data_IF_534151481472
#
_entry.id   IF_534151481472
#
_cell.length_a   1.000
_cell.length_b   1.000
_cell.length_c   1.000
_cell.angle_alpha   90.00
_cell.angle_beta   90.00
_cell.angle_gamma   90.00
#
_symmetry.space_group_name_H-M   'P 1'
#
loop_
_entity.id
_entity.type
_entity.pdbx_description
1 polymer ?
#
# COMPACT_ATOMS: atom_id res chain seq x y z
N UNK A 1 -105.47 -74.06 -77.63
CA UNK A 1 -103.48 -74.05 -78.44
C UNK A 1 -103.35 -75.46 -78.22
N UNK A 2 -102.40 -76.13 -79.15
CA UNK A 2 -101.84 -77.25 -78.91
C UNK A 2 -100.94 -77.01 -77.47
N UNK A 3 -100.75 -78.52 -76.88
CA UNK A 3 -100.16 -78.33 -75.65
C UNK A 3 -98.72 -77.69 -75.89
N UNK A 4 -98.06 -78.25 -76.86
CA UNK A 4 -96.61 -77.66 -77.27
C UNK A 4 -96.53 -76.42 -77.30
N UNK A 5 -97.58 -75.79 -77.96
CA UNK A 5 -97.40 -73.96 -77.99
C UNK A 5 -97.65 -73.50 -76.53
N UNK A 6 -98.98 -73.83 -75.76
CA UNK A 6 -98.98 -73.85 -74.14
C UNK A 6 -97.55 -73.81 -73.44
N UNK A 7 -96.98 -74.75 -73.70
CA UNK A 7 -95.85 -75.45 -72.66
C UNK A 7 -94.65 -74.79 -73.34
N UNK A 8 -94.12 -73.85 -74.54
CA UNK A 8 -93.43 -72.92 -74.81
C UNK A 8 -93.51 -71.29 -74.53
N UNK A 9 -94.75 -70.87 -75.09
CA UNK A 9 -94.99 -69.31 -74.24
C UNK A 9 -95.21 -68.94 -73.46
N UNK A 10 -96.30 -70.09 -72.19
CA UNK A 10 -95.98 -69.74 -70.59
C UNK A 10 -94.71 -70.53 -69.78
N UNK A 11 -93.90 -70.61 -70.68
CA UNK A 11 -92.35 -71.40 -70.28
C UNK A 11 -91.54 -69.56 -69.31
N UNK A 12 -91.18 -70.13 -67.95
CA UNK A 12 -90.59 -68.96 -67.11
C UNK A 12 -89.27 -68.22 -67.21
N UNK A 13 -89.18 -69.15 -68.94
CA UNK A 13 -87.67 -68.70 -69.08
C UNK A 13 -88.00 -67.48 -70.02
N UNK A 14 -89.04 -66.69 -70.16
CA UNK A 14 -89.15 -65.93 -71.14
C UNK A 14 -88.88 -64.45 -70.10
N UNK A 15 -89.64 -65.20 -69.19
CA UNK A 15 -89.22 -63.89 -67.38
C UNK A 15 -87.90 -63.54 -66.82
N UNK A 16 -87.05 -64.92 -67.46
CA UNK A 16 -86.07 -65.04 -66.67
C UNK A 16 -84.94 -64.38 -67.87
N UNK A 17 -85.33 -64.18 -69.29
CA UNK A 17 -84.61 -63.29 -69.88
C UNK A 17 -84.60 -61.91 -70.33
N UNK A 18 -86.04 -61.26 -69.63
CA UNK A 18 -86.54 -60.11 -69.47
C UNK A 18 -85.87 -59.38 -68.25
N UNK A 19 -85.72 -60.62 -67.56
CA UNK A 19 -84.94 -60.14 -65.92
C UNK A 19 -83.38 -60.11 -66.29
N UNK A 20 -82.57 -60.75 -66.82
CA UNK A 20 -81.33 -60.63 -67.66
C UNK A 20 -81.30 -59.02 -67.77
N UNK A 21 -81.93 -58.88 -69.59
CA UNK A 21 -82.00 -57.39 -69.60
C UNK A 21 -82.17 -56.66 -69.19
N UNK A 22 -83.28 -56.63 -67.91
CA UNK A 22 -83.01 -55.29 -67.15
C UNK A 22 -82.01 -54.91 -66.33
N UNK A 23 -81.39 -56.23 -65.52
CA UNK A 23 -80.37 -56.07 -64.68
C UNK A 23 -79.22 -56.02 -65.35
N UNK A 24 -79.09 -56.78 -66.41
CA UNK A 24 -77.68 -56.21 -67.39
C UNK A 24 -77.87 -55.02 -67.79
N UNK A 25 -78.48 -54.05 -67.92
CA UNK A 25 -78.75 -52.63 -68.83
C UNK A 25 -78.31 -51.78 -67.35
N UNK A 26 -78.93 -52.12 -65.93
CA UNK A 26 -78.59 -51.78 -65.10
C UNK A 26 -77.30 -51.49 -64.29
N UNK A 27 -76.73 -52.53 -64.79
CA UNK A 27 -74.77 -53.17 -64.71
C UNK A 27 -74.01 -51.84 -65.39
N UNK A 28 -74.67 -51.40 -66.42
CA UNK A 28 -73.57 -50.26 -67.20
C UNK A 28 -73.18 -49.28 -66.14
N UNK A 29 -73.61 -48.39 -65.01
CA UNK A 29 -73.33 -47.55 -65.31
C UNK A 29 -72.39 -47.71 -63.57
N UNK A 30 -72.07 -49.05 -63.14
CA UNK A 30 -71.34 -49.48 -62.35
C UNK A 30 -70.20 -49.81 -63.14
N UNK A 31 -70.54 -50.48 -64.60
CA UNK A 31 -69.04 -50.67 -64.98
C UNK A 31 -68.09 -49.79 -65.72
N UNK A 32 -68.36 -48.84 -65.87
CA UNK A 32 -68.04 -47.86 -66.48
C UNK A 32 -67.19 -46.72 -65.81
N UNK A 33 -67.38 -47.36 -64.23
CA UNK A 33 -66.98 -46.64 -63.15
C UNK A 33 -64.99 -47.72 -62.27
N UNK A 34 -65.09 -48.77 -63.46
CA UNK A 34 -64.29 -49.45 -62.77
C UNK A 34 -63.02 -49.69 -64.12
N UNK A 35 -61.89 -49.60 -63.65
CA UNK A 35 -60.53 -49.64 -64.25
C UNK A 35 -59.99 -50.56 -64.80
N UNK A 36 -60.88 -52.28 -64.09
CA UNK A 36 -60.54 -53.74 -64.52
C UNK A 36 -60.96 -53.76 -65.60
N UNK A 37 -60.14 -53.32 -66.86
CA UNK A 37 -59.87 -54.19 -68.13
C UNK A 37 -61.19 -55.62 -68.15
N UNK A 38 -60.28 -56.65 -67.40
CA UNK A 38 -61.28 -57.71 -67.25
C UNK A 38 -62.88 -58.18 -67.23
N UNK A 39 -62.87 -57.08 -66.29
CA UNK A 39 -64.71 -56.67 -65.70
C UNK A 39 -65.05 -56.29 -66.97
N UNK A 40 -64.80 -55.47 -67.62
CA UNK A 40 -65.55 -54.57 -68.75
C UNK A 40 -65.49 -55.85 -69.64
N UNK A 41 -64.50 -56.44 -70.19
CA UNK A 41 -65.22 -57.64 -71.28
C UNK A 41 -65.97 -58.41 -70.75
N UNK A 42 -65.78 -58.95 -69.13
CA UNK A 42 -66.60 -60.45 -69.12
C UNK A 42 -68.50 -59.38 -68.74
N UNK A 43 -68.92 -58.21 -68.93
CA UNK A 43 -69.79 -57.44 -68.95
C UNK A 43 -70.29 -57.33 -70.16
N UNK A 44 -69.46 -57.06 -71.21
CA UNK A 44 -69.85 -57.15 -72.30
C UNK A 44 -70.08 -58.50 -73.21
N UNK A 45 -69.57 -59.20 -72.97
CA UNK A 45 -69.53 -60.90 -72.75
C UNK A 45 -71.10 -61.22 -72.81
N UNK A 46 -71.79 -61.13 -71.66
CA UNK A 46 -72.78 -61.31 -71.75
C UNK A 46 -74.16 -60.41 -71.87
N UNK A 47 -73.79 -59.47 -72.45
CA UNK A 47 -74.50 -58.35 -73.08
C UNK A 47 -74.53 -59.43 -74.43
N UNK A 48 -73.37 -59.90 -75.41
CA UNK A 48 -73.49 -60.05 -76.33
C UNK A 48 -74.32 -61.76 -76.68
N UNK A 49 -74.21 -62.58 -75.28
CA UNK A 49 -74.64 -63.75 -74.89
C UNK A 49 -76.30 -63.34 -74.59
N UNK A 50 -76.90 -62.19 -74.17
CA UNK A 50 -78.47 -61.90 -74.41
C UNK A 50 -78.82 -62.15 -76.08
N UNK A 51 -78.17 -60.66 -76.04
CA UNK A 51 -78.60 -61.18 -77.88
C UNK A 51 -78.79 -62.23 -78.65
N UNK A 52 -77.29 -63.12 -78.06
CA UNK A 52 -77.63 -64.37 -78.89
C UNK A 52 -78.74 -65.22 -78.42
N UNK A 53 -79.01 -65.49 -77.12
CA UNK A 53 -80.76 -65.75 -76.53
C UNK A 53 -81.95 -65.04 -77.64
N UNK A 54 -81.89 -64.08 -77.52
CA UNK A 54 -82.71 -63.34 -77.98
C UNK A 54 -83.29 -63.76 -79.61
N UNK A 55 -82.09 -63.60 -80.00
CA UNK A 55 -81.80 -64.12 -81.64
C UNK A 55 -82.75 -65.23 -81.73
N UNK A 56 -82.28 -66.40 -81.01
CA UNK A 56 -82.28 -67.57 -81.07
C UNK A 56 -84.25 -68.02 -80.58
N UNK A 57 -84.54 -66.78 -79.74
CA UNK A 57 -85.70 -67.31 -79.19
C UNK A 57 -86.93 -66.63 -80.23
N UNK A 58 -86.09 -65.44 -80.64
CA UNK A 58 -87.18 -64.88 -82.01
C UNK A 58 -87.37 -65.57 -83.42
N UNK A 59 -86.47 -66.97 -83.49
CA UNK A 59 -85.87 -67.53 -84.47
C UNK A 59 -86.47 -69.00 -84.70
N UNK A 60 -87.43 -69.59 -83.28
CA UNK A 60 -87.79 -71.12 -83.29
C UNK A 60 -89.08 -71.31 -83.51
N UNK A 61 -88.97 -72.41 -84.24
CA UNK A 61 -90.77 -72.80 -84.52
C UNK A 61 -90.85 -73.25 -82.76
N UNK A 62 -91.80 -73.11 -81.89
CA UNK A 62 -92.13 -73.49 -80.37
C UNK A 62 -92.70 -74.96 -80.60
N UNK A 63 -92.98 -75.95 -81.93
CA UNK A 63 -93.45 -77.17 -81.90
C UNK A 63 -92.13 -78.32 -81.84
N UNK A 64 -91.20 -77.31 -82.38
CA UNK A 64 -89.89 -78.46 -82.36
C UNK A 64 -88.73 -77.77 -81.29
N UNK A 65 -89.34 -77.17 -80.19
CA UNK A 65 -88.41 -77.02 -79.27
C UNK A 65 -88.63 -78.38 -78.11
N UNK A 66 -87.23 -79.25 -78.07
CA UNK A 66 -87.34 -79.77 -76.88
C UNK A 66 -87.24 -79.48 -75.32
N UNK A 67 -88.38 -80.05 -74.41
CA UNK A 67 -88.81 -79.97 -72.79
C UNK A 67 -87.97 -79.46 -72.31
N UNK A 68 -86.60 -80.48 -72.28
CA UNK A 68 -85.44 -80.59 -71.58
C UNK A 68 -84.35 -79.16 -71.59
N UNK A 69 -84.08 -79.18 -73.25
CA UNK A 69 -83.20 -77.80 -73.08
C UNK A 69 -84.03 -77.33 -72.54
N UNK A 70 -85.35 -76.70 -72.47
CA UNK A 70 -85.75 -75.11 -72.64
C UNK A 70 -85.96 -74.91 -71.00
N UNK A 71 -85.78 -76.38 -70.08
CA UNK A 71 -85.91 -76.26 -68.48
C UNK A 71 -84.58 -75.86 -68.10
N UNK A 72 -83.71 -76.80 -68.98
CA UNK A 72 -82.23 -76.37 -68.83
C UNK A 72 -81.51 -74.74 -68.60
N UNK A 73 -82.34 -74.37 -70.13
CA UNK A 73 -81.97 -73.02 -70.10
C UNK A 73 -82.71 -71.76 -69.07
N UNK A 74 -83.31 -72.23 -68.89
CA UNK A 74 -83.71 -71.55 -67.86
C UNK A 74 -83.75 -71.65 -66.55
N UNK A 75 -82.89 -72.51 -66.03
CA UNK A 75 -82.23 -72.73 -64.89
C UNK A 75 -80.65 -72.07 -64.77
N UNK A 76 -80.24 -72.00 -66.28
CA UNK A 76 -78.61 -71.86 -66.34
C UNK A 76 -78.97 -69.86 -66.30
N UNK A 77 -79.88 -69.34 -67.10
CA UNK A 77 -80.52 -67.68 -66.91
C UNK A 77 -80.53 -66.98 -65.63
N UNK A 78 -81.24 -67.83 -65.00
CA UNK A 78 -82.12 -67.78 -63.72
C UNK A 78 -80.79 -67.60 -62.85
N UNK A 79 -79.63 -68.64 -62.90
CA UNK A 79 -78.21 -68.06 -61.87
C UNK A 79 -77.20 -67.14 -62.72
N UNK A 80 -77.88 -66.62 -63.94
CA UNK A 80 -76.84 -65.44 -64.48
C UNK A 80 -77.98 -63.94 -64.16
N UNK A 81 -79.07 -64.26 -63.76
CA UNK A 81 -79.14 -63.19 -63.56
C UNK A 81 -78.93 -63.12 -61.95
N UNK A 82 -79.34 -64.43 -61.46
CA UNK A 82 -78.78 -63.50 -59.95
C UNK A 82 -77.40 -63.35 -59.21
N UNK A 83 -76.28 -63.47 -60.48
CA UNK A 83 -75.20 -63.15 -60.35
C UNK A 83 -75.56 -61.76 -60.66
N UNK A 84 -75.77 -61.01 -61.72
CA UNK A 84 -76.08 -59.79 -62.09
C UNK A 84 -76.43 -58.73 -60.91
N UNK A 85 -78.07 -59.56 -60.85
CA UNK A 85 -78.08 -59.10 -59.01
C UNK A 85 -77.29 -58.78 -58.32
N UNK A 86 -76.25 -59.57 -57.89
CA UNK A 86 -75.33 -59.36 -56.87
C UNK A 86 -74.36 -58.60 -57.12
N UNK A 87 -73.84 -58.60 -58.26
CA UNK A 87 -72.94 -57.47 -59.35
C UNK A 87 -73.67 -55.73 -58.83
N UNK A 88 -74.89 -55.73 -59.15
CA UNK A 88 -75.55 -54.47 -58.65
C UNK A 88 -75.77 -54.15 -58.07
N UNK A 89 -75.65 -55.13 -56.28
CA UNK A 89 -75.67 -54.39 -55.02
C UNK A 89 -74.84 -54.36 -54.52
N UNK A 90 -73.52 -55.02 -54.97
CA UNK A 90 -72.29 -55.06 -54.34
C UNK A 90 -71.26 -54.73 -55.29
N UNK A 91 -71.04 -54.06 -56.51
CA UNK A 91 -69.98 -54.03 -57.74
C UNK A 91 -68.67 -55.03 -57.73
N UNK A 92 -68.87 -56.24 -56.97
CA UNK A 92 -67.87 -57.12 -56.83
C UNK A 92 -67.59 -57.50 -57.88
N UNK A 93 -66.51 -57.88 -59.20
CA UNK A 93 -66.34 -58.22 -60.50
C UNK A 93 -66.09 -59.89 -60.22
N UNK A 94 -66.09 -60.69 -59.09
CA UNK A 94 -66.48 -61.88 -59.41
C UNK A 94 -67.61 -62.53 -59.55
N UNK A 95 -68.42 -61.70 -59.52
CA UNK A 95 -70.16 -61.92 -59.70
C UNK A 95 -70.42 -62.17 -61.34
N UNK A 96 -69.60 -60.99 -61.76
CA UNK A 96 -69.48 -60.96 -63.74
C UNK A 96 -68.64 -62.17 -64.18
N UNK A 97 -67.56 -62.75 -63.39
CA UNK A 97 -66.76 -64.23 -63.94
C UNK A 97 -67.42 -65.16 -63.48
N UNK A 98 -68.61 -65.46 -62.23
CA UNK A 98 -69.45 -66.28 -62.20
C UNK A 98 -70.14 -66.15 -62.89
N UNK A 99 -71.07 -65.18 -63.18
CA UNK A 99 -72.34 -65.25 -64.20
C UNK A 99 -71.59 -65.34 -66.04
N UNK A 100 -70.70 -65.20 -65.93
CA UNK A 100 -70.05 -65.88 -67.25
C UNK A 100 -69.86 -67.16 -67.43
N UNK A 101 -69.37 -67.91 -66.34
CA UNK A 101 -69.38 -69.29 -66.05
C UNK A 101 -70.76 -70.06 -65.84
N UNK A 102 -71.82 -69.37 -65.79
CA UNK A 102 -73.58 -70.15 -65.98
C UNK A 102 -73.83 -69.58 -67.66
N UNK A 103 -73.04 -68.80 -68.03
CA UNK A 103 -73.29 -68.27 -69.46
C UNK A 103 -72.96 -68.98 -70.65
N UNK A 104 -72.11 -70.05 -70.22
CA UNK A 104 -71.17 -71.07 -70.71
C UNK A 104 -72.11 -72.15 -71.29
N UNK A 105 -72.92 -72.17 -70.17
CA UNK A 105 -74.43 -72.98 -69.83
C UNK A 105 -74.88 -73.10 -70.71
N UNK A 106 -75.42 -71.86 -70.59
CA UNK A 106 -76.43 -71.59 -71.17
C UNK A 106 -76.21 -71.57 -73.10
N UNK A 107 -74.99 -71.19 -73.39
CA UNK A 107 -74.27 -71.47 -74.64
C UNK A 107 -74.53 -72.97 -75.28
N UNK A 108 -74.06 -73.94 -74.42
CA UNK A 108 -74.08 -74.58 -74.71
C UNK A 108 -75.37 -75.97 -74.67
N UNK A 109 -76.26 -75.23 -73.90
CA UNK A 109 -78.12 -75.29 -74.33
C UNK A 109 -78.19 -75.35 -75.09
N UNK A 110 -78.19 -73.67 -75.44
CA UNK A 110 -78.96 -73.23 -77.06
C UNK A 110 -77.85 -74.12 -78.52
N UNK A 111 -76.85 -74.29 -78.25
CA UNK A 111 -76.39 -75.34 -79.21
C UNK A 111 -77.15 -76.54 -79.69
N UNK A 112 -77.89 -76.82 -78.56
CA UNK A 112 -78.17 -78.60 -78.95
C UNK A 112 -80.17 -78.37 -79.28
N UNK A 113 -80.79 -76.53 -79.81
CA UNK A 113 -81.61 -76.26 -80.25
C UNK A 113 -81.49 -76.09 -81.35
N UNK A 114 -82.53 -76.71 -82.70
CA UNK A 114 -82.47 -76.40 -84.08
C UNK A 114 -82.92 -75.29 -84.37
N UNK A 115 -82.52 -74.64 -84.96
CA UNK A 115 -83.26 -73.20 -85.44
C UNK A 115 -82.73 -72.98 -86.82
N UNK A 116 -82.93 -72.70 -87.82
CA UNK A 116 -83.08 -72.11 -89.00
C UNK A 116 -81.90 -70.71 -89.21
N UNK A 117 -80.34 -70.84 -89.83
CA UNK A 117 -80.29 -69.65 -89.98
C UNK A 117 -80.51 -68.79 -90.31
N UNK A 118 -80.49 -67.28 -90.05
CA UNK A 118 -81.95 -66.08 -91.04
C UNK A 118 -80.64 -65.15 -91.58
N UNK A 119 -80.65 -64.66 -92.47
CA UNK A 119 -79.94 -64.25 -93.29
C UNK A 119 -79.49 -62.26 -92.21
N UNK A 120 -79.96 -62.44 -91.24
CA UNK A 120 -79.63 -61.59 -90.20
C UNK A 120 -78.66 -61.54 -89.33
N UNK A 121 -77.71 -62.77 -89.61
CA UNK A 121 -76.93 -63.07 -88.72
C UNK A 121 -75.31 -62.55 -89.23
N UNK A 122 -75.75 -61.74 -90.76
CA UNK A 122 -74.56 -60.72 -91.08
C UNK A 122 -74.25 -59.39 -90.30
N UNK A 123 -75.53 -58.82 -90.27
CA UNK A 123 -75.88 -57.51 -89.73
C UNK A 123 -74.82 -57.42 -88.26
N UNK A 124 -75.23 -58.42 -87.70
CA UNK A 124 -74.13 -58.41 -86.04
C UNK A 124 -72.80 -58.41 -86.20
N UNK A 125 -72.03 -58.65 -86.98
CA UNK A 125 -70.43 -58.54 -87.63
C UNK A 125 -70.20 -57.25 -87.99
N UNK A 126 -71.12 -56.68 -88.69
CA UNK A 126 -70.87 -55.26 -89.06
C UNK A 126 -70.87 -54.19 -87.77
N UNK A 127 -72.04 -54.44 -87.02
CA UNK A 127 -71.77 -53.66 -86.00
C UNK A 127 -70.87 -53.48 -84.63
N UNK A 128 -70.38 -54.75 -84.80
CA UNK A 128 -69.27 -55.09 -83.89
C UNK A 128 -67.73 -54.73 -84.48
N UNK A 129 -67.84 -54.80 -85.60
CA UNK A 129 -66.06 -53.94 -86.53
C UNK A 129 -66.59 -52.33 -86.27
N UNK A 130 -68.07 -51.90 -86.21
CA UNK A 130 -68.33 -50.70 -86.02
C UNK A 130 -67.98 -50.20 -84.95
N UNK A 131 -68.26 -50.92 -83.84
CA UNK A 131 -67.50 -50.52 -82.34
C UNK A 131 -66.54 -50.70 -82.01
N UNK A 132 -65.76 -51.60 -82.67
CA UNK A 132 -63.98 -52.31 -82.49
C UNK A 132 -63.50 -50.47 -83.30
N UNK A 133 -63.82 -49.93 -84.12
CA UNK A 133 -63.45 -48.96 -85.22
C UNK A 133 -63.53 -47.86 -84.33
N UNK A 134 -64.74 -47.65 -83.59
CA UNK A 134 -64.86 -46.40 -83.09
C UNK A 134 -64.28 -46.74 -81.49
N UNK A 135 -63.90 -47.47 -80.93
CA UNK A 135 -62.68 -48.13 -79.34
C UNK A 135 -61.24 -47.46 -79.75
N UNK A 136 -61.01 -48.18 -80.83
CA UNK A 136 -60.06 -48.36 -81.49
C UNK A 136 -60.12 -46.69 -82.30
N UNK A 137 -60.16 -46.05 -82.69
CA UNK A 137 -59.96 -44.68 -82.88
C UNK A 137 -60.28 -43.52 -81.67
N UNK A 138 -61.35 -43.65 -80.39
CA UNK A 138 -61.25 -43.01 -78.94
C UNK A 138 -59.60 -43.41 -78.85
N UNK A 139 -59.14 -44.61 -78.56
CA UNK A 139 -57.62 -44.86 -77.74
C UNK A 139 -56.65 -44.33 -78.53
N UNK A 140 -56.83 -44.00 -80.22
CA UNK A 140 -55.95 -43.51 -80.52
C UNK A 140 -55.34 -41.99 -80.28
N UNK A 141 -57.14 -40.90 -79.79
CA UNK A 141 -56.92 -39.82 -80.01
C UNK A 141 -56.31 -39.49 -78.58
N UNK A 142 -56.81 -40.76 -77.45
CA UNK A 142 -56.24 -40.58 -76.15
C UNK A 142 -54.64 -40.27 -75.76
N UNK A 143 -54.32 -40.85 -76.66
CA UNK A 143 -52.69 -41.58 -76.69
C UNK A 143 -51.81 -40.46 -77.27
N UNK A 144 -53.05 -39.47 -78.26
CA UNK A 144 -52.56 -38.25 -79.12
C UNK A 144 -52.73 -37.09 -78.28
N UNK A 145 -53.38 -37.29 -76.91
CA UNK A 145 -53.31 -36.15 -76.17
C UNK A 145 -52.57 -36.06 -74.89
N UNK A 146 -52.60 -37.99 -74.36
CA UNK A 146 -51.22 -37.70 -73.45
C UNK A 146 -50.14 -37.67 -73.84
N UNK A 147 -49.48 -37.84 -75.38
CA UNK A 147 -48.32 -37.78 -75.77
C UNK A 147 -48.35 -36.10 -75.77
N UNK A 148 -49.10 -35.67 -76.31
CA UNK A 148 -48.89 -34.00 -76.45
C UNK A 148 -48.57 -33.55 -75.06
N UNK A 149 -49.04 -34.09 -74.36
CA UNK A 149 -49.36 -33.31 -72.92
C UNK A 149 -47.91 -33.82 -72.06
N UNK A 150 -47.18 -35.05 -72.64
CA UNK A 150 -46.08 -35.55 -71.72
C UNK A 150 -44.56 -34.60 -72.47
N UNK A 151 -45.19 -34.32 -73.77
CA UNK A 151 -44.00 -33.14 -74.10
C UNK A 151 -44.35 -31.69 -73.77
N UNK A 152 -45.53 -31.51 -73.82
CA UNK A 152 -45.78 -29.83 -73.22
C UNK A 152 -44.64 -30.05 -71.34
N UNK A 153 -45.37 -31.23 -70.93
CA UNK A 153 -44.38 -31.56 -69.77
C UNK A 153 -43.23 -31.80 -69.60
N UNK A 154 -43.03 -31.95 -70.38
CA UNK A 154 -40.93 -32.14 -70.85
C UNK A 154 -40.30 -31.14 -71.26
N UNK A 155 -41.16 -30.09 -71.84
CA UNK A 155 -40.52 -29.23 -73.07
C UNK A 155 -40.49 -28.02 -71.13
N UNK A 156 -41.36 -28.08 -70.42
CA UNK A 156 -41.47 -27.50 -69.20
C UNK A 156 -40.20 -27.21 -68.31
N UNK A 157 -40.47 -29.05 -67.85
CA UNK A 157 -39.16 -29.37 -66.91
C UNK A 157 -37.78 -28.85 -67.14
N UNK A 158 -37.81 -29.09 -68.94
CA UNK A 158 -36.83 -28.93 -69.60
C UNK A 158 -36.00 -27.25 -69.17
N UNK A 159 -36.93 -26.27 -69.69
CA UNK A 159 -36.75 -25.31 -69.08
C UNK A 159 -36.41 -24.60 -68.00
N UNK A 160 -37.53 -25.22 -66.88
CA UNK A 160 -36.85 -25.13 -65.61
C UNK A 160 -35.66 -25.69 -65.09
N UNK A 161 -35.14 -26.31 -65.18
CA UNK A 161 -33.42 -27.03 -65.69
C UNK A 161 -32.71 -26.02 -66.48
N UNK A 162 -33.14 -25.55 -67.80
CA UNK A 162 -32.01 -24.37 -68.02
C UNK A 162 -31.98 -22.93 -67.21
N UNK A 163 -32.96 -23.22 -66.78
CA UNK A 163 -33.78 -21.56 -65.39
C UNK A 163 -32.40 -21.71 -64.12
N UNK A 164 -32.62 -23.23 -63.71
CA UNK A 164 -31.65 -23.23 -62.66
C UNK A 164 -30.15 -23.79 -62.68
N UNK A 165 -29.96 -24.08 -64.11
CA UNK A 165 -28.41 -24.00 -64.70
C UNK A 165 -28.02 -22.68 -63.92
N UNK A 166 -28.91 -22.40 -65.17
CA UNK A 166 -28.22 -20.22 -64.89
C UNK A 166 -28.20 -19.71 -64.13
N UNK A 167 -28.88 -20.15 -63.15
CA UNK A 167 -29.70 -19.67 -61.64
C UNK A 167 -27.92 -19.82 -60.41
N UNK A 168 -27.75 -21.15 -60.71
CA UNK A 168 -26.71 -21.82 -60.15
C UNK A 168 -25.37 -21.24 -60.30
N UNK A 169 -24.67 -20.96 -61.84
CA UNK A 169 -23.78 -20.17 -62.18
C UNK A 169 -23.66 -18.66 -61.97
N UNK A 170 -24.87 -18.10 -61.67
CA UNK A 170 -24.64 -16.60 -61.24
C UNK A 170 -24.52 -16.80 -59.60
N UNK A 171 -25.05 -18.09 -59.17
CA UNK A 171 -24.68 -17.67 -57.70
C UNK A 171 -23.32 -17.82 -57.50
N UNK A 172 -22.78 -19.23 -58.00
CA UNK A 172 -21.51 -19.23 -57.99
C UNK A 172 -20.53 -18.09 -58.33
N UNK A 173 -20.86 -17.55 -59.84
CA UNK A 173 -19.74 -16.68 -59.55
C UNK A 173 -20.02 -15.51 -58.71
N UNK A 174 -21.68 -15.21 -58.42
CA UNK A 174 -21.42 -14.35 -56.91
C UNK A 174 -20.42 -14.57 -55.35
N UNK A 175 -20.58 -15.92 -55.44
CA UNK A 175 -19.54 -16.25 -54.33
C UNK A 175 -18.03 -16.20 -54.88
N UNK A 176 -17.73 -16.72 -55.94
CA UNK A 176 -16.44 -16.47 -55.71
C UNK A 176 -15.88 -15.14 -56.20
N UNK A 177 -16.82 -14.47 -56.33
CA UNK A 177 -17.07 -12.49 -56.24
C UNK A 177 -16.45 -12.07 -54.76
N UNK A 178 -17.30 -12.40 -54.08
CA UNK A 178 -17.69 -12.04 -52.83
C UNK A 178 -16.21 -12.80 -51.90
N UNK A 179 -15.79 -14.19 -51.87
CA UNK A 179 -14.90 -14.99 -51.72
C UNK A 179 -13.38 -14.16 -51.75
N UNK A 180 -13.03 -13.56 -53.05
CA UNK A 180 -12.01 -12.72 -53.35
C UNK A 180 -12.43 -11.34 -52.69
N UNK A 181 -13.26 -10.95 -52.99
CA UNK A 181 -13.44 -9.61 -51.63
C UNK A 181 -12.97 -9.50 -50.67
N UNK A 182 -14.06 -10.54 -49.94
CA UNK A 182 -12.95 -10.97 -48.65
C UNK A 182 -11.76 -11.21 -48.03
N UNK A 183 -11.18 -12.08 -48.97
CA UNK A 183 -9.37 -12.25 -49.21
C UNK A 183 -9.24 -11.26 -49.10
N UNK A 184 -9.20 -10.32 -50.22
CA UNK A 184 -8.62 -8.97 -50.35
C UNK A 184 -8.91 -8.00 -48.88
N UNK A 185 -10.47 -7.53 -48.56
CA UNK A 185 -10.31 -6.74 -47.44
C UNK A 185 -9.81 -7.95 -46.18
N UNK A 186 -9.80 -8.60 -45.65
CA UNK A 186 -9.51 -9.41 -44.52
C UNK A 186 -7.32 -9.55 -45.00
N UNK A 187 -6.67 -9.99 -46.00
CA UNK A 187 -5.37 -8.98 -45.89
C UNK A 187 -5.12 -7.42 -45.51
N UNK A 188 -5.80 -6.98 -46.20
CA UNK A 188 -5.75 -4.97 -46.11
C UNK A 188 -6.31 -4.73 -44.87
N UNK A 189 -6.81 -5.37 -44.11
CA UNK A 189 -6.91 -4.87 -43.00
C UNK A 189 -6.16 -5.39 -42.04
N UNK A 190 -5.50 -6.78 -42.28
CA UNK A 190 -4.55 -7.21 -41.38
C UNK A 190 -2.67 -6.75 -41.33
N UNK A 191 -2.77 -6.24 -42.65
CA UNK A 191 -2.00 -5.21 -43.00
C UNK A 191 -2.15 -4.02 -42.19
N UNK A 192 -3.15 -3.03 -42.35
CA UNK A 192 -3.28 -2.01 -40.91
C UNK A 192 -3.15 -2.44 -40.28
N UNK A 193 -3.58 -3.06 -39.42
CA UNK A 193 -3.36 -3.56 -38.08
C UNK A 193 -2.02 -3.99 -37.56
N UNK A 194 -1.85 -4.23 -38.49
CA UNK A 194 -0.10 -4.65 -38.35
C UNK A 194 0.68 -3.22 -37.89
N UNK A 195 0.54 -2.38 -39.34
CA UNK A 195 1.31 -0.92 -39.51
C UNK A 195 0.83 -0.73 -38.19
N UNK A 196 -0.02 -0.27 -38.08
CA UNK A 196 -1.12 0.95 -36.58
C UNK A 196 0.01 -0.08 -35.73
N UNK A 197 -0.05 -0.89 -35.14
CA UNK A 197 0.37 -2.12 -34.11
C UNK A 197 2.18 -1.44 -33.79
N UNK A 198 2.59 -1.48 -35.07
CA UNK A 198 3.94 -1.26 -34.95
C UNK A 198 4.68 0.29 -35.12
N UNK A 199 3.59 1.30 -35.47
CA UNK A 199 3.54 2.32 -35.14
C UNK A 199 3.46 2.68 -33.47
N UNK A 200 2.22 2.25 -33.23
CA UNK A 200 2.16 2.14 -31.85
C UNK A 200 3.31 1.62 -31.17
N UNK A 201 3.71 0.63 -31.01
CA UNK A 201 5.05 0.43 -30.37
C UNK A 201 6.34 1.06 -30.51
N UNK A 202 6.17 1.44 -31.48
CA UNK A 202 7.83 2.47 -31.64
C UNK A 202 7.04 3.81 -30.95
N UNK A 203 6.13 4.89 -31.72
CA UNK A 203 5.99 5.77 -30.29
C UNK A 203 6.04 5.78 -29.17
N UNK A 204 5.36 4.54 -28.31
CA UNK A 204 5.89 4.31 -27.21
C UNK A 204 6.81 4.21 -26.31
N UNK A 205 8.11 3.52 -27.36
CA UNK A 205 8.98 3.47 -27.21
C UNK A 205 9.88 4.68 -27.22
N UNK A 206 9.58 5.71 -28.18
CA UNK A 206 9.83 7.46 -28.38
C UNK A 206 9.61 7.46 -27.29
N UNK A 207 8.06 8.02 -26.75
CA UNK A 207 7.90 8.41 -25.73
C UNK A 207 8.41 7.73 -24.22
N UNK A 208 8.30 6.37 -24.10
CA UNK A 208 9.20 6.38 -22.88
C UNK A 208 10.84 6.54 -23.31
N UNK A 209 11.65 6.71 -24.03
CA UNK A 209 12.70 7.05 -23.56
C UNK A 209 13.10 8.79 -23.71
N UNK A 210 11.99 9.59 -24.34
CA UNK A 210 12.00 10.74 -24.05
C UNK A 210 11.57 10.85 -22.21
N UNK A 211 10.90 10.37 -21.61
CA UNK A 211 10.67 10.64 -20.29
C UNK A 211 11.39 10.13 -19.38
N UNK A 212 12.18 8.96 -19.94
CA UNK A 212 13.39 8.37 -18.74
C UNK A 212 14.59 9.52 -19.55
N UNK A 213 14.74 10.32 -20.37
CA UNK A 213 15.41 11.23 -20.35
C UNK A 213 15.27 12.30 -19.44
N UNK A 214 14.01 12.84 -19.15
CA UNK A 214 13.28 14.02 -19.04
C UNK A 214 13.30 13.69 -17.45
N UNK A 215 13.55 12.69 -16.97
CA UNK A 215 14.08 12.19 -15.50
C UNK A 215 15.43 12.63 -15.26
N UNK A 216 15.94 11.75 -15.92
CA UNK A 216 17.71 12.13 -16.06
C UNK A 216 18.07 13.28 -15.59
N UNK A 217 17.61 14.54 -16.53
CA UNK A 217 17.93 15.73 -16.35
C UNK A 217 17.25 16.57 -15.44
N UNK A 218 16.46 15.92 -14.94
CA UNK A 218 15.52 17.01 -14.06
C UNK A 218 16.59 16.27 -12.60
N UNK A 219 16.46 14.87 -12.12
CA UNK A 219 16.90 14.15 -11.24
C UNK A 219 18.63 14.93 -11.24
N UNK A 220 19.72 15.09 -12.15
CA UNK A 220 20.70 15.93 -12.18
C UNK A 220 20.66 17.26 -11.93
N UNK A 221 19.63 18.08 -12.49
CA UNK A 221 19.21 19.21 -12.17
C UNK A 221 19.37 19.72 -10.48
N UNK A 222 18.57 18.66 -9.80
CA UNK A 222 18.08 18.50 -8.46
C UNK A 222 19.43 18.19 -7.76
N UNK A 223 20.28 17.25 -8.25
CA UNK A 223 21.43 17.06 -7.46
C UNK A 223 22.23 18.13 -7.88
N UNK A 224 23.08 18.95 -8.72
CA UNK A 224 23.78 19.76 -8.64
C UNK A 224 22.92 21.19 -7.69
N UNK A 225 21.97 21.47 -8.01
CA UNK A 225 20.82 22.95 -6.95
C UNK A 225 21.42 22.14 -5.04
N UNK A 226 21.16 20.96 -5.12
CA UNK A 226 21.38 20.00 -3.57
C UNK A 226 22.95 20.48 -3.19
N UNK A 227 24.05 20.06 -4.40
CA UNK A 227 25.22 20.28 -3.89
C UNK A 227 25.87 21.53 -3.72
N UNK A 228 24.81 22.40 -4.46
CA UNK A 228 25.18 24.12 -4.37
C UNK A 228 25.04 24.66 -2.91
N UNK A 229 23.22 23.87 -2.99
CA UNK A 229 22.71 24.39 -1.59
C UNK A 229 23.77 23.99 -0.22
N UNK A 230 23.98 22.32 -0.17
CA UNK A 230 24.76 21.99 0.54
C UNK A 230 26.70 22.61 0.53
N UNK A 231 27.45 23.55 -0.26
CA UNK A 231 28.15 24.11 -0.41
C UNK A 231 27.91 25.43 0.10
N UNK A 232 26.97 26.17 0.04
CA UNK A 232 26.41 27.31 0.41
C UNK A 232 26.71 27.10 1.95
N UNK A 233 25.72 26.36 2.26
CA UNK A 233 25.73 25.93 3.81
C UNK A 233 26.90 25.53 4.28
N UNK A 234 27.75 24.98 3.96
CA UNK A 234 28.90 24.16 4.55
C UNK A 234 29.93 25.90 4.70
N UNK A 235 30.22 26.91 3.66
CA UNK A 235 30.52 28.39 3.75
C UNK A 235 29.92 28.93 4.73
N UNK A 236 28.76 29.10 4.86
CA UNK A 236 28.02 29.82 6.07
C UNK A 236 28.20 29.44 7.50
N UNK A 237 28.65 28.29 7.38
CA UNK A 237 29.14 27.21 9.13
C UNK A 237 30.29 27.96 9.06
N UNK A 238 30.72 27.49 8.23
CA UNK A 238 32.51 28.37 8.43
C UNK A 238 32.63 29.45 8.93
N UNK A 239 31.90 30.58 8.24
CA UNK A 239 31.70 31.33 8.43
C UNK A 239 31.32 32.23 9.52
N UNK A 240 30.38 31.69 10.23
CA UNK A 240 29.86 31.62 11.79
C UNK A 240 30.78 31.28 13.04
N UNK A 241 31.59 30.01 12.16
CA UNK A 241 32.34 29.58 13.32
C UNK A 241 33.44 30.31 13.13
N UNK A 242 34.05 30.92 12.34
CA UNK A 242 35.10 32.02 12.18
C UNK A 242 34.69 33.36 12.51
N UNK A 243 33.25 33.64 12.66
CA UNK A 243 32.96 35.04 13.63
C UNK A 243 33.01 34.57 15.22
N UNK A 244 32.65 33.82 15.25
CA UNK A 244 32.39 32.82 16.72
C UNK A 244 33.84 32.78 17.05
N UNK A 245 34.60 32.42 17.09
CA UNK A 245 36.28 31.90 17.12
C UNK A 245 36.76 33.39 17.49
N UNK A 246 36.76 34.40 16.52
CA UNK A 246 37.70 35.57 16.41
C UNK A 246 36.65 36.62 17.69
N UNK A 247 35.20 36.31 17.85
CA UNK A 247 34.89 36.93 19.32
C UNK A 247 35.09 36.12 19.99
N UNK A 248 35.06 34.73 20.33
CA UNK A 248 35.80 34.16 21.49
C UNK A 248 37.04 34.69 21.83
N UNK A 249 38.29 34.72 21.14
CA UNK A 249 39.68 34.81 20.88
C UNK A 249 39.60 36.61 21.66
N UNK A 250 39.09 37.54 21.30
CA UNK A 250 38.46 38.95 21.78
C UNK A 250 38.07 38.97 22.89
N UNK A 251 37.35 38.12 23.48
CA UNK A 251 36.71 37.93 24.76
C UNK A 251 38.03 37.30 25.92
N UNK A 252 38.66 36.18 25.29
CA UNK A 252 39.75 36.17 25.54
C UNK A 252 41.04 37.05 26.26
N UNK A 253 41.10 37.58 25.09
CA UNK A 253 42.36 38.69 25.03
C UNK A 253 41.96 39.96 25.89
N UNK A 254 41.02 40.44 26.12
CA UNK A 254 40.27 40.93 27.10
C UNK A 254 40.09 41.07 28.60
N UNK A 255 39.72 39.68 28.75
CA UNK A 255 39.94 38.99 30.01
C UNK A 255 41.05 38.47 30.45
N UNK A 256 41.72 38.11 29.66
CA UNK A 256 43.50 38.32 30.29
C UNK A 256 44.15 39.66 30.79
N UNK A 257 44.39 40.37 30.19
CA UNK A 257 44.09 41.73 30.32
C UNK A 257 43.55 42.34 31.40
N UNK A 258 42.74 42.14 31.67
CA UNK A 258 42.14 42.29 33.03
C UNK A 258 42.84 41.29 33.89
N UNK A 259 42.97 40.70 33.70
CA UNK A 259 43.44 39.56 34.84
C UNK A 259 44.92 39.94 35.09
N UNK A 260 45.92 40.20 33.99
CA UNK A 260 46.77 41.15 34.28
C UNK A 260 46.81 42.12 35.12
N UNK A 261 46.06 42.90 34.67
CA UNK A 261 46.11 44.57 35.46
C UNK A 261 45.33 44.47 36.70
N UNK A 262 44.78 43.05 37.41
CA UNK A 262 44.58 42.88 38.33
C UNK A 262 45.85 42.38 39.46
N UNK A 263 46.18 41.52 38.89
CA UNK A 263 47.61 40.75 39.00
C UNK A 263 48.71 42.26 39.37
N UNK A 264 48.73 42.74 38.80
CA UNK A 264 49.48 44.00 38.81
C UNK A 264 49.47 45.16 39.95
N UNK A 265 47.82 45.44 40.00
CA UNK A 265 47.39 46.06 41.69
C UNK A 265 47.52 45.35 42.58
N UNK A 266 47.29 44.13 42.30
CA UNK A 266 47.94 43.27 43.71
C UNK A 266 49.19 42.97 43.91
N UNK A 267 50.11 42.58 43.47
CA UNK A 267 51.48 42.69 43.79
C UNK A 267 51.79 44.25 43.95
N UNK A 268 51.56 45.31 43.74
CA UNK A 268 51.73 46.74 44.52
C UNK A 268 51.49 46.43 45.55
N UNK A 269 50.20 46.49 45.47
CA UNK A 269 49.57 46.29 47.39
C UNK A 269 50.25 45.90 48.08
N UNK A 270 50.55 44.05 47.45
CA UNK A 270 51.31 43.17 48.81
C UNK A 270 52.80 44.15 48.65
N UNK A 271 53.58 44.96 47.96
CA UNK A 271 55.19 45.34 48.13
C UNK A 271 54.78 46.39 48.84
N UNK A 272 53.56 47.24 48.74
CA UNK A 272 53.20 48.33 50.13
C UNK A 272 53.14 47.98 50.98
N UNK A 273 52.29 47.10 51.24
CA UNK A 273 52.22 46.79 53.15
C UNK A 273 53.45 46.28 53.19
N UNK A 274 54.18 45.51 52.52
CA UNK A 274 55.48 44.62 53.41
C UNK A 274 56.81 45.41 53.18
N UNK A 275 56.83 46.92 52.50
CA UNK A 275 57.77 47.61 52.97
C UNK A 275 57.77 48.68 53.74
N UNK A 276 56.60 48.96 53.73
CA UNK A 276 55.85 50.21 54.65
C UNK A 276 55.50 49.88 55.74
N UNK A 277 54.72 48.68 56.32
CA UNK A 277 54.00 48.60 56.79
C UNK A 277 54.81 47.92 58.23
N UNK A 278 55.86 46.74 57.64
CA UNK A 278 56.43 46.16 58.88
C UNK A 278 57.74 47.07 59.76
N UNK A 279 58.40 47.57 58.60
CA UNK A 279 59.83 48.69 59.22
C UNK A 279 58.81 49.66 59.93
N UNK A 280 57.92 50.70 59.36
CA UNK A 280 57.65 51.58 59.90
C UNK A 280 57.15 51.14 61.04
N UNK A 281 56.11 50.31 61.53
CA UNK A 281 56.05 49.39 62.49
C UNK A 281 56.69 49.64 63.93
N UNK A 282 57.72 49.19 63.43
CA UNK A 282 59.06 49.23 64.71
C UNK A 282 59.55 50.11 64.85
N UNK A 283 59.65 51.08 63.77
CA UNK A 283 60.14 52.16 64.17
C UNK A 283 59.41 52.86 64.47
N UNK A 284 58.39 52.84 64.80
CA UNK A 284 57.52 54.37 65.42
C UNK A 284 57.26 53.27 66.87
N UNK A 285 57.25 52.24 67.17
CA UNK A 285 57.65 51.73 68.94
C UNK A 285 59.75 51.75 69.49
N UNK A 286 59.95 51.43 68.78
CA UNK A 286 61.16 51.94 68.97
C UNK A 286 61.42 53.34 69.82
N UNK A 287 61.27 54.39 68.36
CA UNK A 287 61.20 55.91 69.01
C UNK A 287 60.23 56.13 70.48
N UNK A 288 59.13 55.80 70.19
CA UNK A 288 58.15 56.02 71.35
C UNK A 288 58.83 55.45 72.88
N UNK A 289 59.52 54.19 72.30
CA UNK A 289 59.94 53.32 73.92
C UNK A 289 61.71 54.48 74.09
N UNK A 290 62.16 55.34 73.64
CA UNK A 290 63.30 55.88 73.54
C UNK A 290 63.19 56.99 74.36
N UNK A 291 61.91 57.64 73.99
CA UNK A 291 61.41 59.08 74.36
C UNK A 291 60.61 58.55 75.61
N UNK A 292 60.03 57.29 76.17
CA UNK A 292 59.67 56.92 77.41
C UNK A 292 60.84 56.85 78.06
N UNK A 293 61.91 55.94 77.70
CA UNK A 293 63.20 56.03 78.70
C UNK A 293 63.60 57.16 79.30
N UNK A 294 64.09 57.99 78.54
CA UNK A 294 64.76 59.02 78.35
C UNK A 294 63.64 60.22 79.89
N UNK A 295 62.30 60.09 79.60
CA UNK A 295 61.22 60.68 80.74
C UNK A 295 61.25 60.49 81.88
N UNK A 296 61.46 58.76 82.22
CA UNK A 296 61.85 57.81 83.42
C UNK A 296 63.36 58.66 84.00
N UNK A 297 64.52 58.40 83.01
CA UNK A 297 65.44 58.57 83.45
C UNK A 297 65.76 59.85 84.28
N UNK A 298 65.24 61.43 83.52
CA UNK A 298 64.91 62.03 84.00
C UNK A 298 64.01 62.54 85.17
N UNK A 299 62.81 61.47 85.36
CA UNK A 299 62.29 61.99 86.86
C UNK A 299 63.13 60.73 88.21
N UNK A 300 64.09 59.96 87.55
CA UNK A 300 65.21 59.42 88.74
C UNK A 300 66.13 60.38 88.95
N UNK A 301 66.82 61.17 87.75
CA UNK A 301 67.74 62.16 88.36
C UNK A 301 67.33 62.91 88.78
N UNK A 302 65.57 63.87 88.48
CA UNK A 302 65.02 64.54 89.62
C UNK A 302 64.80 64.29 90.78
N UNK A 303 64.80 62.89 90.97
CA UNK A 303 64.19 62.62 92.10
C UNK A 303 65.49 62.00 92.92
N UNK A 304 66.31 62.01 92.63
CA UNK A 304 67.88 61.72 93.64
C UNK A 304 67.98 63.91 93.72
N UNK A 305 68.38 64.21 93.02
CA UNK A 305 68.58 65.70 93.39
C UNK A 305 67.26 66.10 94.23
N UNK A 306 66.21 66.04 94.45
CA UNK A 306 65.56 66.49 95.27
C UNK A 306 65.60 65.72 96.15
N UNK A 307 66.53 64.18 96.67
CA UNK A 307 66.71 63.90 97.75
C UNK A 307 68.32 64.28 98.52
N UNK A 308 68.97 64.49 97.53
CA UNK A 308 70.43 65.43 97.67
C UNK A 308 69.74 66.93 98.34
N UNK A 309 68.60 67.64 97.67
CA UNK A 309 68.52 68.99 98.30
C UNK A 309 67.71 68.83 100.04
N UNK A 310 66.98 68.29 99.70
CA UNK A 310 66.44 67.37 101.04
C UNK A 310 67.72 67.47 102.09
N UNK A 311 68.66 66.24 101.88
CA UNK A 311 69.81 66.33 102.80
C UNK A 311 70.67 67.47 102.96
N UNK A 312 70.49 68.40 102.13
CA UNK A 312 71.58 69.59 102.44
C UNK A 312 70.70 70.55 103.34
N UNK A 313 69.71 70.48 102.51
CA UNK A 313 68.52 71.28 103.95
C UNK A 313 68.69 70.70 105.40
N UNK A 314 68.25 69.67 105.61
CA UNK A 314 68.11 68.45 106.22
C UNK A 314 69.48 68.50 107.07
N UNK A 315 70.65 68.83 106.67
CA UNK A 315 71.81 69.28 107.29
C UNK A 315 71.95 70.30 107.38
N UNK A 316 71.93 71.34 107.63
CA UNK A 316 71.90 72.98 107.39
C UNK A 316 70.78 73.05 108.99
N UNK A 317 69.54 72.42 108.68
CA UNK A 317 69.23 72.65 109.83
C UNK A 317 69.08 72.11 111.59
N UNK A 318 70.28 71.07 110.92
CA UNK A 318 70.90 70.38 112.50
C UNK A 318 71.61 71.09 113.09
N UNK A 319 72.36 72.52 112.82
CA UNK A 319 72.88 73.44 113.60
C UNK A 319 72.13 73.92 114.83
N UNK A 320 71.01 74.48 114.07
CA UNK A 320 70.26 75.43 115.24
C UNK A 320 69.80 75.20 116.21
N UNK A 321 69.17 73.86 116.29
CA UNK A 321 68.17 72.89 117.46
C UNK A 321 68.61 72.36 118.10
N UNK A 322 67.92 71.91 119.32
CA UNK A 322 68.19 70.59 120.04
C UNK A 322 67.53 69.42 119.61
N UNK A 323 68.41 68.37 119.45
CA UNK A 323 67.96 66.74 118.45
C UNK A 323 66.81 66.19 119.39
N UNK A 324 65.48 66.43 118.36
CA UNK A 324 64.29 65.86 118.43
C UNK A 324 63.88 64.61 117.31
N UNK A 325 63.83 63.43 118.12
CA UNK A 325 63.86 61.78 117.63
C UNK A 325 62.51 62.23 116.37
N UNK A 326 61.79 62.75 116.48
CA UNK A 326 60.62 62.74 115.49
C UNK A 326 60.78 63.86 114.16
N UNK A 327 61.94 64.19 113.85
CA UNK A 327 62.20 65.04 112.88
C UNK A 327 62.97 63.96 112.19
N UNK A 328 63.95 62.98 112.81
CA UNK A 328 65.06 61.71 112.16
C UNK A 328 63.79 60.85 111.65
N UNK A 329 62.52 60.71 111.97
CA UNK A 329 61.63 59.76 111.22
C UNK A 329 61.22 60.23 109.82
N UNK A 330 61.24 61.64 110.20
CA UNK A 330 59.93 62.26 108.95
C UNK A 330 61.80 62.54 108.10
N UNK A 331 62.84 62.55 108.41
CA UNK A 331 63.52 62.96 107.40
C UNK A 331 64.00 60.90 106.45
N UNK A 332 63.98 60.16 107.72
CA UNK A 332 64.05 58.67 106.85
C UNK A 332 63.20 58.03 105.64
N UNK A 333 61.62 58.54 106.58
CA UNK A 333 60.29 58.80 105.91
C UNK A 333 60.18 59.07 104.40
N UNK A 334 61.27 60.23 104.07
CA UNK A 334 60.88 61.26 102.85
C UNK A 334 62.42 60.47 101.83
N UNK A 335 63.35 60.26 102.64
CA UNK A 335 64.62 59.65 101.99
C UNK A 335 64.10 58.12 101.44
N UNK A 336 63.53 57.13 102.35
CA UNK A 336 62.86 56.24 101.58
C UNK A 336 61.97 56.58 100.36
N UNK A 337 60.99 56.79 100.58
CA UNK A 337 59.64 57.55 99.51
C UNK A 337 60.76 58.18 98.01
N UNK A 338 61.51 58.98 98.28
CA UNK A 338 62.16 59.21 96.99
C UNK A 338 63.23 58.20 96.46
N UNK A 339 64.01 57.64 97.17
CA UNK A 339 64.80 56.25 97.24
C UNK A 339 63.88 55.49 96.23
N UNK A 340 63.02 54.89 96.91
CA UNK A 340 61.77 54.40 95.62
C UNK A 340 61.25 54.84 94.64
N UNK A 341 61.20 55.97 94.32
CA UNK A 341 60.39 56.78 93.38
C UNK A 341 61.55 56.47 92.26
N UNK A 342 63.15 56.96 92.52
CA UNK A 342 64.25 57.02 92.36
C UNK A 342 64.23 55.59 91.10
N UNK A 343 64.23 55.01 91.92
CA UNK A 343 64.51 53.28 91.62
C UNK A 343 63.72 52.61 91.01
N UNK A 344 62.28 52.60 90.76
CA UNK A 344 60.97 52.62 89.97
C UNK A 344 61.54 53.16 88.87
N UNK A 345 61.70 54.44 88.64
CA UNK A 345 62.01 55.55 87.30
C UNK A 345 63.14 54.68 86.47
N UNK A 346 64.49 54.56 87.54
CA UNK A 346 65.18 54.02 86.74
C UNK A 346 64.84 52.08 85.94
N UNK A 347 64.12 51.58 87.19
CA UNK A 347 63.79 50.25 86.48
C UNK A 347 63.01 50.41 85.32
N UNK A 348 61.98 51.33 85.09
CA UNK A 348 61.31 51.23 83.83
C UNK A 348 61.81 51.92 83.11
N UNK A 349 62.86 52.97 83.24
CA UNK A 349 63.71 53.33 81.90
C UNK A 349 64.26 52.15 81.41
N UNK A 350 64.92 51.19 82.47
CA UNK A 350 66.24 50.39 81.27
C UNK A 350 64.65 49.65 80.59
N UNK A 351 63.91 49.06 81.06
CA UNK A 351 62.92 48.25 80.08
C UNK A 351 62.46 49.09 78.95
N UNK A 352 61.87 50.17 79.32
CA UNK A 352 61.68 51.02 77.97
C UNK A 352 63.03 51.15 76.87
N UNK A 353 64.45 51.12 76.98
CA UNK A 353 65.85 51.17 76.55
C UNK A 353 65.86 49.35 76.12
N UNK A 354 65.52 48.73 76.92
CA UNK A 354 65.34 47.02 76.30
C UNK A 354 64.53 46.73 75.08
N UNK A 355 62.83 47.60 75.21
CA UNK A 355 62.34 47.37 73.91
C UNK A 355 62.70 48.55 72.75
N UNK A 356 62.83 49.12 72.80
CA UNK A 356 64.02 50.24 72.09
C UNK A 356 64.65 49.02 71.40
N UNK A 357 66.06 48.85 72.21
CA UNK A 357 66.73 48.23 71.39
C UNK A 357 66.33 47.00 70.66
N UNK A 358 65.57 46.28 71.29
CA UNK A 358 64.97 45.29 70.30
C UNK A 358 64.31 45.59 69.30
N UNK A 359 63.59 46.54 69.03
CA UNK A 359 62.52 47.01 67.90
C UNK A 359 63.45 47.58 67.00
N UNK A 360 64.06 48.60 67.49
CA UNK A 360 65.32 49.57 66.66
C UNK A 360 66.14 48.33 65.82
N UNK A 361 66.64 47.20 66.52
CA UNK A 361 67.32 46.06 66.22
C UNK A 361 66.19 45.36 65.18
N UNK A 362 65.04 45.20 64.93
CA UNK A 362 64.20 44.96 64.46
C UNK A 362 64.06 45.81 63.08
N UNK A 363 63.50 46.89 63.20
CA UNK A 363 63.43 48.01 62.10
C UNK A 363 64.60 47.82 61.28
N UNK A 364 66.24 48.00 61.49
CA UNK A 364 67.37 48.29 60.94
C UNK A 364 67.74 46.98 59.96
N UNK A 365 67.48 45.72 60.85
CA UNK A 365 67.45 44.32 60.22
C UNK A 365 66.38 44.09 58.83
N UNK A 366 65.30 44.92 59.16
CA UNK A 366 64.27 44.79 57.64
C UNK A 366 64.34 45.85 56.80
N UNK A 367 64.72 46.73 57.46
CA UNK A 367 65.17 47.85 56.69
C UNK A 367 66.74 47.68 55.84
N UNK A 368 67.09 46.54 56.58
CA UNK A 368 68.87 46.52 55.21
C UNK A 368 68.62 44.99 55.07
N UNK A 369 67.56 43.77 54.74
CA UNK A 369 67.20 42.99 54.17
C UNK A 369 67.19 43.75 52.43
N UNK A 370 66.84 43.95 52.20
CA UNK A 370 66.48 44.44 50.43
C UNK A 370 67.82 44.87 50.13
N UNK A 371 68.41 45.96 50.54
CA UNK A 371 69.64 46.15 50.41
C UNK A 371 70.71 45.12 50.45
N UNK A 372 70.98 44.21 51.13
CA UNK A 372 71.96 43.41 51.26
C UNK A 372 71.44 42.06 49.96
N UNK A 373 70.25 41.95 49.83
CA UNK A 373 70.08 41.17 48.67
C UNK A 373 70.13 41.37 47.64
N UNK A 374 70.44 42.41 47.21
CA UNK A 374 70.49 42.80 45.39
C UNK A 374 71.27 42.41 44.98
N UNK A 375 72.54 42.10 45.93
CA UNK A 375 73.61 41.82 44.82
C UNK A 375 73.82 40.21 44.69
N UNK A 376 72.61 39.69 45.00
CA UNK A 376 73.02 38.17 45.61
C UNK A 376 71.68 37.35 44.11
N UNK A 377 72.37 36.41 43.40
CA UNK A 377 71.49 35.54 42.36
C UNK A 377 70.52 35.34 42.93
N UNK A 378 68.77 35.54 41.68
CA UNK A 378 67.78 35.91 41.98
C UNK A 378 66.95 34.76 43.04
N UNK A 379 67.61 33.35 42.60
CA UNK A 379 67.40 32.07 43.16
C UNK A 379 67.67 31.76 44.75
N UNK A 380 68.32 32.25 45.15
CA UNK A 380 69.29 32.47 46.46
C UNK A 380 68.62 33.61 47.24
N UNK A 381 68.42 34.58 46.63
CA UNK A 381 67.16 35.83 47.47
C UNK A 381 65.95 35.36 47.77
N UNK A 382 65.40 34.79 47.19
CA UNK A 382 63.90 33.73 46.96
C UNK A 382 64.26 33.21 48.54
N UNK A 383 64.99 32.00 48.54
CA UNK A 383 65.29 31.33 49.57
C UNK A 383 65.99 31.83 50.43
N UNK A 384 66.27 32.99 50.95
CA UNK A 384 66.75 33.45 51.88
C UNK A 384 65.69 34.31 52.30
N UNK A 385 64.84 35.06 52.19
CA UNK A 385 63.89 35.83 52.26
C UNK A 385 62.37 35.11 52.71
N UNK A 386 62.42 33.42 51.88
CA UNK A 386 61.37 32.18 52.49
C UNK A 386 61.55 31.97 54.21
N UNK A 387 63.22 31.25 54.16
CA UNK A 387 63.38 31.41 55.63
C UNK A 387 62.98 32.22 56.71
N UNK A 388 63.42 33.61 56.24
CA UNK A 388 63.60 35.05 57.13
C UNK A 388 61.97 35.27 57.67
N UNK A 389 60.99 34.90 56.36
CA UNK A 389 59.91 35.19 56.76
C UNK A 389 59.27 34.09 57.54
N UNK A 390 59.58 32.62 57.95
CA UNK A 390 59.46 31.86 58.55
C UNK A 390 59.81 31.83 60.08
N UNK A 391 61.02 32.62 60.44
CA UNK A 391 61.48 32.96 61.68
C UNK A 391 60.80 34.21 62.17
N UNK A 392 60.70 35.31 61.41
CA UNK A 392 59.77 36.48 61.94
C UNK A 392 58.27 36.37 62.23
N UNK A 393 57.27 35.86 61.50
CA UNK A 393 56.06 35.36 61.28
C UNK A 393 55.90 34.43 62.39
N UNK A 394 56.67 33.35 62.74
CA UNK A 394 56.05 32.27 63.52
C UNK A 394 56.07 32.76 64.97
N UNK A 395 57.24 33.27 65.48
CA UNK A 395 57.51 33.60 67.30
C UNK A 395 56.48 34.88 67.07
N UNK A 396 54.85 34.27 67.10
CA UNK A 396 54.07 35.00 67.92
C UNK A 396 54.12 35.08 69.32
N UNK A 397 54.18 35.84 70.26
CA UNK A 397 54.65 36.05 71.56
C UNK A 397 54.32 34.47 72.12
N UNK A 398 55.44 33.61 73.26
CA UNK A 398 54.66 33.24 74.10
C UNK A 398 54.69 33.82 75.25
N UNK A 399 53.17 34.18 75.48
CA UNK A 399 53.35 34.80 76.66
C UNK A 399 53.17 33.94 77.79
N UNK A 400 54.67 33.72 78.97
CA UNK A 400 54.83 33.86 79.51
C UNK A 400 54.11 33.74 80.43
N UNK A 401 52.84 33.15 80.91
CA UNK A 401 52.15 32.96 82.21
C UNK A 401 53.10 32.77 83.33
N UNK A 402 53.82 34.17 83.86
CA UNK A 402 54.03 34.09 85.51
C UNK A 402 52.96 34.31 86.34
N UNK A 403 52.67 32.76 86.79
CA UNK A 403 51.87 33.09 87.76
C UNK A 403 52.05 33.76 88.92
N UNK A 404 51.42 35.02 88.93
CA UNK A 404 50.86 36.18 89.94
C UNK A 404 50.73 35.81 91.37
N UNK A 405 52.02 34.91 91.99
CA UNK A 405 51.93 35.10 92.86
C UNK A 405 52.36 36.80 93.91
N UNK A 406 51.26 37.66 94.28
CA UNK A 406 51.12 38.69 94.99
C UNK A 406 53.02 39.51 95.26
N UNK A 407 52.95 40.48 93.78
CA UNK A 407 53.71 41.61 94.54
C UNK A 407 53.01 42.12 95.93
N UNK A 408 53.43 41.87 96.85
CA UNK A 408 54.32 42.75 97.87
C UNK A 408 54.84 43.84 97.38
N UNK A 409 54.79 44.60 96.25
CA UNK A 409 54.84 46.01 96.28
C UNK A 409 54.97 47.33 97.56
N UNK A 410 55.12 46.40 98.31
CA UNK A 410 55.29 47.03 100.34
C UNK A 410 56.83 47.85 99.85
N UNK A 411 56.74 49.27 100.15
CA UNK A 411 57.67 49.78 100.65
C UNK A 411 58.94 49.48 101.31
N UNK A 412 58.70 48.11 102.44
CA UNK A 412 59.22 47.45 102.92
C UNK A 412 60.53 46.57 102.03
N UNK A 413 60.31 45.95 100.78
CA UNK A 413 61.23 45.40 100.02
C UNK A 413 62.68 45.97 99.74
N UNK A 414 62.17 47.63 99.24
CA UNK A 414 63.03 48.39 98.97
C UNK A 414 63.55 49.29 100.53
N UNK A 415 63.12 49.05 101.32
CA UNK A 415 63.59 49.29 102.45
C UNK A 415 64.66 48.51 103.08
N UNK A 416 64.26 46.74 102.97
CA UNK A 416 65.38 46.01 102.81
C UNK A 416 66.55 45.49 102.35
N UNK A 417 66.47 46.34 101.00
CA UNK A 417 67.49 46.71 100.24
C UNK A 417 67.94 47.69 100.66
N UNK A 418 67.44 49.17 101.04
CA UNK A 418 68.12 50.25 101.63
C UNK A 418 68.63 49.51 102.95
N UNK A 419 68.33 49.23 103.97
CA UNK A 419 68.68 48.65 105.45
C UNK A 419 69.74 47.78 104.82
N UNK A 420 69.70 46.54 103.99
CA UNK A 420 71.17 45.81 103.88
C UNK A 420 72.29 46.39 103.00
N UNK A 421 72.09 47.81 102.67
CA UNK A 421 73.28 48.52 101.78
C UNK A 421 73.69 49.35 103.46
N UNK A 422 73.13 49.57 103.96
CA UNK A 422 73.52 50.38 105.26
C UNK A 422 74.00 49.74 106.24
N UNK A 423 73.63 48.46 106.49
CA UNK A 423 74.69 47.69 107.70
C UNK A 423 75.60 46.97 107.18
N UNK A 424 75.69 46.86 105.58
CA UNK A 424 77.16 46.59 104.97
C UNK A 424 78.11 47.66 104.93
N UNK A 425 77.67 48.74 104.69
CA UNK A 425 78.71 49.76 104.91
C UNK A 425 79.09 50.14 106.25
N UNK A 426 78.17 49.80 107.37
CA UNK A 426 78.40 50.63 108.98
C UNK A 426 79.67 48.91 109.41
N UNK A 427 79.54 47.39 108.53
CA UNK A 427 80.16 47.27 108.78
C UNK A 427 82.15 46.94 108.52
N UNK A 428 81.91 48.23 107.34
CA UNK A 428 83.38 48.04 107.03
C UNK A 428 83.97 49.50 107.55
N UNK A 429 83.46 49.88 108.51
CA UNK A 429 84.44 51.53 109.40
C UNK A 429 84.69 50.82 110.66
N UNK A 430 84.59 49.54 110.89
CA UNK A 430 84.42 49.07 112.33
C UNK A 430 85.92 47.90 112.20
N UNK A 431 86.38 47.86 111.46
CA UNK A 431 87.76 47.23 111.43
C UNK A 431 89.10 47.87 110.59
#
# INVERSE_FOLDING_TARGET
MGQWLDRFDNHPVHGQIQSFEQLIASAEGIVDEIEDTNAIESYERLKLILDAIKSKFDSIDPLLFPAAPLQNLNNQIRQVVSEINAFNSNGNVGHLTNANNHADNVLVNLSNIVSPSLPRDIDGIRESVTSFRRSAGQFIRNLEVEHNDLAAKYEAISQQFEGITAEINTQKGRLDTAITQFQQQFSEAEDRRREQFEQAKDKRKEDYETLVGDIEESFNSNLEKLQEKFQSLLDAVKESRDKAHKELTLSAEEIIKQIEKQKEKASELVTIITNSGMVGGYQTVANKAKTSSIIWQVIAVLSFLGLIAFAIVAFKATFSETLHWGKVGARVFVAITFGILAAYAARQADKHEEAERKNRKMELELAAIDPYLSELPVETRHKIKEELASRLFAQSENSTVINGSKTSGSIVDLLRMALESIDNLSKKSGS
#
